data_IF_010690506393
#
_entry.id   IF_010690506393
#
_cell.length_a   1.000
_cell.length_b   1.000
_cell.length_c   1.000
_cell.angle_alpha   90.00
_cell.angle_beta   90.00
_cell.angle_gamma   90.00
#
_symmetry.space_group_name_H-M   'P 1'
#
loop_
_entity.id
_entity.type
_entity.pdbx_description
1 polymer ?
#
# COMPACT_ATOMS: atom_id res chain seq x y z
N UNK A 1 6.35 24.03 -1.10
CA UNK A 1 5.85 23.26 -1.84
C UNK A 1 5.36 22.01 -0.72
N UNK A 2 3.85 21.66 -0.72
CA UNK A 2 3.66 20.89 -0.22
C UNK A 2 3.50 19.03 -0.42
N UNK A 3 4.44 18.34 0.55
CA UNK A 3 4.51 17.42 -0.02
C UNK A 3 3.73 16.30 -0.24
N UNK A 4 3.58 15.71 -0.98
CA UNK A 4 2.56 14.16 -1.24
C UNK A 4 2.98 13.51 -0.15
N UNK A 5 1.70 13.20 0.54
CA UNK A 5 2.28 11.60 1.68
C UNK A 5 1.92 10.95 0.79
N UNK A 6 2.59 9.45 0.89
CA UNK A 6 1.70 7.96 0.56
C UNK A 6 1.77 7.24 2.19
N UNK A 7 0.80 5.81 2.41
CA UNK A 7 0.91 5.31 3.26
C UNK A 7 0.44 3.90 2.82
N UNK A 8 1.54 2.68 3.08
CA UNK A 8 0.83 1.45 2.40
C UNK A 8 -0.13 0.58 3.73
N UNK A 9 -0.04 1.26 4.63
CA UNK A 9 -1.44 0.56 5.67
C UNK A 9 -1.34 1.41 6.53
N UNK A 10 -2.53 1.55 7.31
CA UNK A 10 -2.62 2.64 8.42
C UNK A 10 -1.72 2.76 9.47
N UNK A 11 -1.07 1.08 9.73
CA UNK A 11 -0.17 1.25 10.57
C UNK A 11 1.52 1.00 10.10
N UNK A 12 1.68 1.82 8.97
CA UNK A 12 2.96 1.47 8.48
C UNK A 12 3.39 3.01 8.20
N UNK A 13 4.87 3.11 8.47
CA UNK A 13 5.57 4.62 8.03
C UNK A 13 5.05 5.56 6.88
N UNK A 14 4.88 6.41 7.24
CA UNK A 14 3.74 7.19 6.19
C UNK A 14 5.31 7.59 5.51
N UNK A 15 5.21 8.05 3.99
CA UNK A 15 6.42 8.26 3.10
C UNK A 15 5.77 9.89 2.41
N UNK A 16 6.75 10.27 1.82
CA UNK A 16 6.72 11.73 1.70
C UNK A 16 7.35 11.91 0.25
N UNK A 17 6.88 12.49 -0.69
CA UNK A 17 7.25 12.92 -2.05
C UNK A 17 6.96 14.40 -2.18
N UNK A 18 8.29 14.58 -3.12
CA UNK A 18 8.32 16.33 -3.57
C UNK A 18 6.85 16.44 -4.80
N UNK A 19 6.24 17.38 -4.51
CA UNK A 19 4.70 17.26 -5.45
C UNK A 19 5.40 18.04 -6.53
N UNK A 20 6.33 18.91 -6.60
CA UNK A 20 7.03 19.37 -7.70
C UNK A 20 7.75 18.14 -8.75
N UNK A 21 8.35 17.09 -7.97
CA UNK A 21 9.54 16.85 -8.65
C UNK A 21 9.58 15.02 -8.98
N UNK A 22 8.63 14.97 -7.86
CA UNK A 22 8.95 13.29 -7.68
C UNK A 22 9.69 12.68 -6.54
N UNK A 23 10.60 13.46 -6.75
CA UNK A 23 11.65 12.31 -5.59
C UNK A 23 10.87 12.33 -4.37
N UNK A 24 11.64 11.54 -4.07
CA UNK A 24 11.44 11.02 -2.43
C UNK A 24 12.14 11.64 -1.34
N UNK A 25 11.46 12.28 -0.41
CA UNK A 25 11.74 13.11 0.71
C UNK A 25 11.48 12.24 1.98
N UNK A 26 12.77 13.28 3.16
CA UNK A 26 13.19 12.12 4.15
C UNK A 26 11.82 12.91 5.45
N UNK A 27 11.89 11.64 6.13
CA UNK A 27 10.63 11.81 7.09
C UNK A 27 11.41 13.12 7.87
N UNK A 28 10.20 14.35 7.84
CA UNK A 28 10.16 15.14 9.13
C UNK A 28 10.84 14.59 10.38
N UNK A 29 11.91 14.67 10.60
CA UNK A 29 12.48 14.11 12.03
C UNK A 29 12.36 15.35 12.94
N UNK A 30 11.28 16.00 14.11
CA UNK A 30 11.82 16.84 15.23
C UNK A 30 12.93 17.68 15.44
N UNK A 31 13.78 17.31 15.17
CA UNK A 31 15.43 18.19 15.66
C UNK A 31 16.09 18.20 14.57
N UNK A 32 15.53 18.51 13.60
CA UNK A 32 16.88 18.98 11.83
C UNK A 32 16.04 19.81 11.18
N UNK A 33 16.57 21.25 10.85
CA UNK A 33 16.05 22.21 10.03
C UNK A 33 16.79 21.60 8.64
N UNK A 34 17.94 20.92 8.80
CA UNK A 34 18.20 20.44 7.61
C UNK A 34 18.22 19.99 6.42
N UNK A 35 16.60 19.91 6.76
CA UNK A 35 15.25 18.74 5.68
C UNK A 35 14.63 19.47 5.08
N UNK A 36 14.60 20.91 4.96
CA UNK A 36 13.63 21.98 4.34
C UNK A 36 13.30 22.58 2.71
N UNK A 37 14.46 21.33 2.17
CA UNK A 37 14.63 21.88 1.06
C UNK A 37 14.08 20.54 0.07
N UNK A 38 13.75 20.42 -0.94
CA UNK A 38 13.68 19.24 -2.04
C UNK A 38 15.33 19.06 -2.39
N UNK A 39 15.78 17.80 -1.86
CA UNK A 39 17.15 17.14 -2.67
C UNK A 39 17.66 17.33 -4.19
N UNK A 40 16.35 17.74 -4.71
CA UNK A 40 16.41 17.84 -6.16
C UNK A 40 16.34 18.68 -6.52
N UNK A 41 14.60 19.36 -6.45
CA UNK A 41 14.72 20.42 -6.98
C UNK A 41 15.41 21.55 -6.29
N UNK A 42 15.43 21.62 -5.07
CA UNK A 42 15.71 22.95 -4.38
C UNK A 42 14.29 23.48 -3.45
N UNK A 43 13.34 22.97 -4.32
CA UNK A 43 12.41 23.67 -3.50
C UNK A 43 11.77 23.57 -1.80
N UNK A 44 11.29 24.94 -1.47
CA UNK A 44 11.17 24.60 0.01
C UNK A 44 10.02 23.62 0.03
N UNK A 45 10.22 22.81 1.85
CA UNK A 45 9.40 21.50 2.03
C UNK A 45 8.78 22.41 3.09
N UNK A 46 7.00 22.35 2.76
CA UNK A 46 6.06 22.60 3.83
C UNK A 46 5.40 21.39 4.65
N UNK A 47 6.31 20.42 5.06
CA UNK A 47 5.51 19.53 5.99
C UNK A 47 4.46 19.82 6.75
N UNK A 48 4.16 20.79 7.57
CA UNK A 48 3.15 21.02 8.37
C UNK A 48 1.92 21.47 7.65
N UNK A 49 2.01 21.59 5.89
CA UNK A 49 0.84 22.08 5.59
C UNK A 49 0.40 20.36 4.85
N UNK A 50 0.95 19.60 4.90
CA UNK A 50 0.83 18.13 3.96
C UNK A 50 -0.64 17.23 5.05
N UNK A 51 -1.49 17.26 4.63
CA UNK A 51 -3.04 16.63 4.73
C UNK A 51 -2.56 15.14 4.94
N UNK A 52 -2.64 14.18 6.46
CA UNK A 52 -1.84 13.25 6.07
C UNK A 52 -3.38 12.14 5.85
N UNK A 53 -2.38 11.10 5.33
CA UNK A 53 -3.01 9.82 4.52
C UNK A 53 -4.44 9.26 5.56
N UNK A 54 -5.60 9.56 4.97
CA UNK A 54 -6.81 9.65 5.67
C UNK A 54 -7.01 7.98 5.60
N UNK A 55 -7.93 7.16 6.34
CA UNK A 55 -8.22 5.64 6.52
C UNK A 55 -9.30 5.61 6.95
N UNK A 56 -10.01 4.17 6.41
CA UNK A 56 -11.49 4.16 6.11
C UNK A 56 -11.62 2.79 6.72
N UNK A 57 -13.02 1.97 7.35
CA UNK A 57 -12.89 0.87 7.62
C UNK A 57 -12.90 0.35 6.11
N UNK A 58 -12.60 -1.31 6.08
CA UNK A 58 -12.65 -1.76 4.91
C UNK A 58 -12.78 -3.22 4.85
N UNK A 59 -13.76 -3.82 4.22
CA UNK A 59 -13.72 -5.09 4.14
C UNK A 59 -13.10 -5.78 2.70
N UNK A 60 -12.73 -6.93 2.38
CA UNK A 60 -12.59 -7.71 0.96
C UNK A 60 -14.05 -7.92 0.70
N UNK A 61 -13.89 -7.37 -1.11
CA UNK A 61 -15.03 -7.59 -1.69
C UNK A 61 -15.60 -8.37 -2.12
N UNK A 62 -14.76 -10.00 -1.94
CA UNK A 62 -15.05 -11.17 -2.23
C UNK A 62 -15.58 -11.82 -1.01
N UNK A 63 -14.99 -11.56 -0.22
CA UNK A 63 -15.87 -12.77 1.18
C UNK A 63 -15.76 -11.81 2.18
N UNK A 64 -15.97 -10.77 2.44
CA UNK A 64 -16.52 -9.85 3.24
C UNK A 64 -15.48 -9.83 4.84
N UNK A 65 -14.50 -10.32 4.89
CA UNK A 65 -13.48 -10.44 5.61
C UNK A 65 -13.16 -8.81 5.75
N UNK A 66 -12.98 -8.61 7.44
CA UNK A 66 -12.48 -7.36 7.54
C UNK A 66 -10.95 -7.27 7.29
N UNK A 67 -10.28 -5.79 6.49
CA UNK A 67 -8.84 -5.67 5.95
C UNK A 67 -8.73 -4.60 6.50
N UNK A 68 -9.41 -3.30 7.11
CA UNK A 68 -9.03 -1.89 7.46
C UNK A 68 -10.25 -1.85 8.94
N UNK A 69 -9.66 -1.98 10.49
CA UNK A 69 -10.69 -1.32 10.97
C UNK A 69 -10.16 -0.53 11.80
N UNK A 70 -11.70 0.27 12.62
CA UNK A 70 -11.38 1.75 13.09
C UNK A 70 -11.12 0.50 14.75
N UNK A 71 -10.27 1.30 15.55
CA UNK A 71 -9.95 0.45 16.87
C UNK A 71 -10.31 1.68 17.86
N UNK A 72 -11.54 0.94 18.34
CA UNK A 72 -11.90 2.23 19.10
C UNK A 72 -11.23 2.55 20.79
N UNK A 73 -10.08 2.74 20.70
CA UNK A 73 -9.62 2.87 22.13
C UNK A 73 -9.27 4.75 22.81
N UNK A 74 -8.94 4.81 23.81
CA UNK A 74 -8.38 6.28 24.12
C UNK A 74 -8.42 7.04 23.17
N UNK A 75 -7.89 6.62 22.36
CA UNK A 75 -7.55 7.50 21.08
C UNK A 75 -7.72 6.91 19.58
N UNK A 76 -9.11 6.71 18.82
CA UNK A 76 -9.44 5.88 17.87
C UNK A 76 -8.24 5.80 16.52
N UNK A 77 -8.10 4.81 15.91
CA UNK A 77 -7.16 4.84 15.13
C UNK A 77 -7.50 3.31 14.43
N UNK A 78 -6.90 3.76 13.11
CA UNK A 78 -7.21 2.44 12.18
C UNK A 78 -6.11 1.59 12.24
N UNK A 79 -6.53 0.04 12.00
CA UNK A 79 -5.40 -0.68 11.86
C UNK A 79 -5.87 -1.44 10.83
N UNK A 80 -4.44 -1.70 9.67
CA UNK A 80 -4.58 -2.71 9.03
C UNK A 80 -4.69 -4.47 9.84
N UNK A 81 -5.44 -5.33 9.00
CA UNK A 81 -4.49 -6.54 9.34
C UNK A 81 -4.14 -7.09 8.56
N UNK A 82 -3.22 -8.42 8.63
CA UNK A 82 -2.36 -9.34 8.29
C UNK A 82 -2.88 -9.54 6.35
N UNK A 83 -3.66 -10.13 6.09
CA UNK A 83 -4.76 -10.16 5.20
C UNK A 83 -4.76 -9.03 3.96
N UNK A 84 -4.71 -7.58 4.58
CA UNK A 84 -4.93 -6.52 4.03
C UNK A 84 -3.13 -6.08 3.48
N UNK A 85 -3.32 -6.20 1.89
CA UNK A 85 -2.00 -6.45 0.79
C UNK A 85 -2.11 -4.94 0.09
N UNK A 86 -2.68 -3.70 1.08
CA UNK A 86 -3.01 -2.65 -0.28
C UNK A 86 -4.14 -2.95 -1.35
N UNK A 87 -4.86 -3.63 -1.54
CA UNK A 87 -6.07 -3.72 -2.38
C UNK A 87 -7.25 -3.73 -1.81
N UNK A 88 -8.35 -3.65 -2.28
CA UNK A 88 -9.75 -4.30 -2.38
C UNK A 88 -10.37 -5.59 -1.69
N UNK A 89 -9.00 -6.45 -1.94
CA UNK A 89 -9.29 -8.06 -2.01
C UNK A 89 -8.06 -8.60 -0.55
N UNK A 90 -8.58 -9.35 -0.18
CA UNK A 90 -7.75 -9.87 1.11
C UNK A 90 -6.49 -10.40 0.24
N UNK A 91 -5.40 -10.76 0.73
CA UNK A 91 -4.26 -11.81 0.40
C UNK A 91 -4.96 -12.86 -0.55
N UNK A 92 -5.42 -13.39 0.00
CA UNK A 92 -5.85 -15.19 -0.06
C UNK A 92 -7.05 -14.74 -1.59
N UNK A 93 -7.90 -13.52 -1.24
CA UNK A 93 -8.83 -14.12 -2.50
C UNK A 93 -8.09 -13.06 -3.63
N UNK A 94 -7.30 -12.59 -3.69
CA UNK A 94 -6.10 -11.63 -4.55
C UNK A 94 -5.08 -12.70 -5.53
N UNK A 95 -4.94 -13.81 -4.37
CA UNK A 95 -4.50 -14.49 -4.96
C UNK A 95 -4.60 -15.46 -6.41
N UNK A 96 -6.41 -16.19 -5.39
CA UNK A 96 -6.83 -16.77 -6.40
C UNK A 96 -7.36 -15.89 -7.59
N UNK A 97 -7.39 -14.75 -7.39
CA UNK A 97 -8.08 -13.75 -8.57
C UNK A 97 -6.36 -13.93 -9.82
N UNK A 98 -5.61 -13.46 -9.10
CA UNK A 98 -4.15 -12.96 -9.97
C UNK A 98 -3.77 -14.21 -10.52
N UNK A 99 -4.07 -15.84 -10.06
CA UNK A 99 -4.09 -17.15 -10.53
C UNK A 99 -4.73 -17.35 -12.03
N UNK A 100 -5.81 -16.31 -12.34
CA UNK A 100 -6.81 -16.42 -13.56
C UNK A 100 -7.17 -15.33 -13.81
N UNK A 101 -6.34 -14.25 -13.65
CA UNK A 101 -6.53 -13.01 -14.32
C UNK A 101 -5.70 -13.02 -15.33
N UNK A 102 -5.77 -12.93 -16.47
CA UNK A 102 -4.89 -12.07 -17.68
C UNK A 102 -3.93 -10.72 -17.24
N UNK A 103 -2.97 -10.44 -16.71
CA UNK A 103 -2.12 -9.32 -16.11
C UNK A 103 -2.22 -8.28 -17.25
N UNK A 104 -2.18 -8.20 -18.46
CA UNK A 104 -2.36 -7.56 -19.44
C UNK A 104 -3.42 -6.33 -19.41
N UNK A 105 -4.61 -7.04 -18.97
CA UNK A 105 -5.71 -6.14 -18.65
C UNK A 105 -6.56 -6.09 -17.60
N UNK A 106 -5.64 -6.21 -16.57
CA UNK A 106 -6.26 -6.83 -14.92
C UNK A 106 -5.93 -5.23 -14.73
N UNK A 107 -7.34 -4.85 -13.99
CA UNK A 107 -7.93 -3.17 -12.97
C UNK A 107 -6.94 -3.07 -11.40
N UNK A 108 -7.02 -3.76 -11.18
CA UNK A 108 -6.51 -4.35 -10.10
C UNK A 108 -4.73 -4.30 -10.19
N UNK A 109 -4.09 -4.63 -11.01
CA UNK A 109 -2.26 -4.58 -10.74
C UNK A 109 -2.29 -4.61 -12.70
N UNK A 110 -1.91 -4.02 -13.52
CA UNK A 110 -1.13 -4.29 -14.66
C UNK A 110 0.07 -4.33 -15.24
N UNK A 111 0.35 -5.46 -15.60
CA UNK A 111 1.97 -5.17 -16.09
C UNK A 111 2.29 -4.45 -17.70
N UNK A 112 3.43 -3.78 -17.27
CA UNK A 112 4.23 -4.52 -16.55
C UNK A 112 4.23 -3.46 -14.97
N UNK A 113 5.13 -4.15 -14.26
CA UNK A 113 4.70 -3.22 -13.12
C UNK A 113 3.98 -3.32 -12.19
N UNK A 114 3.06 -4.51 -11.89
CA UNK A 114 2.32 -5.34 -11.55
C UNK A 114 2.82 -5.23 -9.88
N UNK A 115 2.18 -4.47 -8.53
CA UNK A 115 2.65 -4.46 -7.32
C UNK A 115 2.29 -5.86 -7.06
N UNK A 116 1.29 -6.90 -7.35
CA UNK A 116 0.90 -8.09 -6.67
C UNK A 116 1.83 -9.35 -7.31
N UNK A 117 2.44 -8.90 -8.24
CA UNK A 117 3.65 -9.90 -9.39
C UNK A 117 4.07 -11.17 -7.95
N UNK A 118 4.50 -10.86 -7.40
CA UNK A 118 5.02 -11.89 -6.43
C UNK A 118 3.57 -12.59 -5.76
N UNK A 119 2.61 -12.23 -5.41
CA UNK A 119 1.37 -13.06 -4.85
C UNK A 119 1.08 -13.95 -6.12
N UNK A 120 0.97 -13.40 -7.27
CA UNK A 120 0.60 -14.50 -8.69
C UNK A 120 1.47 -15.44 -8.24
N UNK A 121 3.08 -15.03 -8.21
CA UNK A 121 4.07 -16.04 -8.37
C UNK A 121 3.65 -17.34 -7.45
N UNK A 122 3.35 -16.89 -6.23
CA UNK A 122 2.94 -17.83 -5.13
C UNK A 122 2.40 -18.78 -5.12
N UNK A 123 0.77 -18.36 -5.91
CA UNK A 123 -0.51 -18.82 -6.38
C UNK A 123 0.14 -19.71 -7.31
N UNK A 124 0.67 -19.46 -8.48
CA UNK A 124 1.03 -20.38 -9.30
C UNK A 124 1.62 -21.62 -8.65
N UNK A 125 2.97 -21.16 -8.08
CA UNK A 125 3.63 -22.62 -7.26
C UNK A 125 2.57 -23.27 -6.50
N UNK A 126 1.85 -22.83 -5.73
CA UNK A 126 0.74 -23.75 -5.08
C UNK A 126 0.02 -24.83 -5.49
N UNK A 127 -0.41 -24.40 -6.94
CA UNK A 127 -1.61 -24.65 -7.72
C UNK A 127 -0.47 -26.21 -8.78
N UNK A 128 1.10 -25.53 -8.59
CA UNK A 128 1.52 -26.84 -9.61
C UNK A 128 1.90 -28.11 -8.44
N UNK A 129 2.15 -27.77 -7.02
CA UNK A 129 2.55 -28.85 -5.99
C UNK A 129 0.92 -29.34 -5.65
N UNK A 130 -0.26 -28.44 -5.81
CA UNK A 130 -1.16 -29.24 -5.89
C UNK A 130 -1.70 -30.21 -6.35
N UNK A 131 -1.37 -29.97 -7.34
CA UNK A 131 -1.98 -30.67 -8.85
C UNK A 131 -1.03 -31.88 -8.46
N UNK A 132 0.11 -32.16 -7.94
CA UNK A 132 1.05 -33.26 -8.11
C UNK A 132 0.58 -34.52 -7.13
N UNK A 133 -0.14 -33.99 -5.52
CA UNK A 133 -0.32 -34.66 -4.70
C UNK A 133 -1.69 -35.32 -5.40
N UNK A 134 -2.01 -35.30 -6.36
CA UNK A 134 -3.33 -35.54 -6.88
C UNK A 134 -3.18 -36.67 -8.30
N UNK A 135 -2.39 -36.90 -8.36
CA UNK A 135 -1.58 -37.61 -9.69
C UNK A 135 -1.01 -38.88 -9.61
#
# INVERSE_FOLDING_TARGET
>A
MIPKITQDAPNIVQRYWCSTCGRSLPVPDQHDDQWRFCPRCGEPIEYEKAEPVQWREQNCEKCGRPLIQLVQDRRPFFRANYEYVGASLCRDCLEEHCVQTNCLQCDIGNWPGCRYADIKRQGLQKAKEGGEADA
#
